data_IF_323487933651
#
_entry.id   IF_323487933651
#
_cell.length_a   1.000
_cell.length_b   1.000
_cell.length_c   1.000
_cell.angle_alpha   90.00
_cell.angle_beta   90.00
_cell.angle_gamma   90.00
#
_symmetry.space_group_name_H-M   'P 1'
#
loop_
_entity.id
_entity.type
_entity.pdbx_description
1 polymer ?
#
# COMPACT_ATOMS: atom_id res chain seq x y z
N UNK A 1 -5.95 -11.86 54.90
CA UNK A 1 -5.49 -11.56 54.18
C UNK A 1 -6.56 -12.74 52.71
N UNK A 2 -6.83 -12.04 51.85
CA UNK A 2 -7.87 -12.94 51.04
C UNK A 2 -6.61 -13.22 50.02
N UNK A 3 -6.21 -14.36 49.92
CA UNK A 3 -5.42 -15.16 48.53
C UNK A 3 -5.96 -15.21 47.18
N UNK A 4 -7.22 -15.65 47.56
CA UNK A 4 -7.94 -15.62 46.33
C UNK A 4 -8.40 -13.88 45.39
N UNK A 5 -8.21 -13.08 45.60
CA UNK A 5 -8.64 -11.38 45.64
C UNK A 5 -6.57 -11.48 44.87
N UNK A 6 -5.86 -11.70 45.97
CA UNK A 6 -4.34 -11.07 45.62
C UNK A 6 -4.36 -11.99 44.13
N UNK A 7 -4.90 -13.49 44.11
CA UNK A 7 -4.35 -14.15 42.70
C UNK A 7 -5.05 -13.83 41.71
N UNK A 8 -6.24 -13.27 41.30
CA UNK A 8 -7.23 -12.50 40.65
C UNK A 8 -6.62 -10.97 39.91
N UNK A 9 -5.81 -10.64 41.28
CA UNK A 9 -5.44 -9.23 40.96
C UNK A 9 -3.82 -9.99 40.18
N UNK A 10 -3.29 -10.55 40.49
CA UNK A 10 -1.78 -11.19 39.88
C UNK A 10 -1.99 -11.74 38.19
N UNK A 11 -3.49 -12.59 38.16
CA UNK A 11 -3.54 -12.74 36.78
C UNK A 11 -4.08 -11.68 35.69
N UNK A 12 -5.17 -10.85 36.90
CA UNK A 12 -5.55 -9.50 35.64
C UNK A 12 -4.05 -8.54 35.63
N UNK A 13 -3.33 -8.13 36.50
CA UNK A 13 -2.02 -7.45 36.18
C UNK A 13 -1.08 -8.11 34.80
N UNK A 14 -1.02 -9.51 35.05
CA UNK A 14 -0.77 -10.02 34.26
C UNK A 14 -0.64 -10.14 32.26
N UNK A 15 -2.16 -9.77 32.45
CA UNK A 15 -3.10 -9.70 31.15
C UNK A 15 -3.27 -8.63 30.85
N UNK A 16 -2.93 -7.18 31.98
CA UNK A 16 -2.67 -5.84 31.10
C UNK A 16 -1.14 -5.90 30.64
N UNK A 17 -0.14 -6.35 31.34
CA UNK A 17 1.52 -6.53 30.62
C UNK A 17 1.23 -6.71 29.37
N UNK A 18 0.84 -7.93 29.21
CA UNK A 18 0.95 -8.57 28.06
C UNK A 18 0.08 -7.99 26.96
N UNK A 19 -1.04 -7.43 26.65
CA UNK A 19 -1.99 -6.22 25.96
C UNK A 19 -0.72 -5.06 25.87
N UNK A 20 -0.18 -4.38 27.02
CA UNK A 20 0.78 -3.44 26.77
C UNK A 20 1.85 -3.64 25.95
N UNK A 21 2.47 -4.86 25.93
CA UNK A 21 3.75 -5.65 25.60
C UNK A 21 3.17 -5.55 23.43
N UNK A 22 2.47 -6.29 23.40
CA UNK A 22 1.44 -6.73 22.17
C UNK A 22 1.00 -5.05 21.94
N UNK A 23 0.79 -3.83 22.42
CA UNK A 23 0.82 -2.95 21.50
C UNK A 23 1.98 -1.92 21.22
N UNK A 24 3.02 -1.64 22.31
CA UNK A 24 3.93 -1.54 21.97
C UNK A 24 5.22 -2.15 20.78
N UNK A 25 5.13 -3.73 20.62
CA UNK A 25 5.65 -3.99 19.20
C UNK A 25 4.63 -3.84 18.06
N UNK A 26 3.26 -3.45 18.37
CA UNK A 26 2.93 -3.34 17.38
C UNK A 26 3.01 -1.91 16.78
N UNK A 27 3.82 -0.83 18.16
CA UNK A 27 3.71 0.49 17.38
C UNK A 27 4.78 0.40 16.95
N UNK A 28 6.03 -0.16 17.87
CA UNK A 28 7.16 -0.40 16.43
C UNK A 28 7.31 -0.57 14.94
N UNK A 29 6.62 -1.17 14.58
CA UNK A 29 6.43 -2.18 13.53
C UNK A 29 7.69 -3.21 13.17
N UNK A 30 8.77 -3.32 14.70
CA UNK A 30 9.80 -4.21 13.74
C UNK A 30 9.49 -5.97 13.90
N UNK A 31 10.18 -6.22 12.79
CA UNK A 31 9.62 -7.43 12.38
C UNK A 31 10.96 -8.81 12.75
N UNK A 32 12.02 -8.26 12.89
CA UNK A 32 13.33 -8.79 13.33
C UNK A 32 13.41 -9.34 15.36
N UNK A 33 12.94 -10.49 15.32
CA UNK A 33 13.18 -10.67 16.87
C UNK A 33 14.61 -11.26 17.23
N UNK A 34 15.36 -10.78 17.78
CA UNK A 34 16.76 -11.53 18.48
C UNK A 34 16.47 -11.35 19.88
N UNK A 35 15.48 -10.63 20.55
CA UNK A 35 15.49 -9.67 21.84
C UNK A 35 14.29 -8.86 21.81
N UNK A 36 13.38 -9.43 22.60
CA UNK A 36 13.04 -10.55 23.69
C UNK A 36 11.63 -10.36 24.15
N UNK A 37 10.90 -11.34 24.48
CA UNK A 37 9.36 -11.70 25.30
C UNK A 37 9.28 -10.48 26.02
N UNK A 38 9.43 -9.41 26.34
CA UNK A 38 8.75 -7.91 27.32
C UNK A 38 8.81 -6.68 27.04
N UNK A 39 7.54 -6.20 27.61
CA UNK A 39 8.16 -4.76 27.10
C UNK A 39 9.64 -3.67 27.59
N UNK A 40 10.46 -3.80 26.79
CA UNK A 40 11.57 -3.31 26.99
C UNK A 40 11.97 -1.90 26.53
N UNK A 41 13.13 -1.76 27.39
CA UNK A 41 13.28 0.12 26.82
C UNK A 41 13.95 0.04 25.85
N UNK A 42 14.37 -1.24 24.72
CA UNK A 42 14.44 -0.80 23.04
C UNK A 42 13.19 -0.57 22.56
N UNK A 43 12.17 -1.03 22.90
CA UNK A 43 10.72 -0.80 22.11
C UNK A 43 10.17 0.62 22.42
N UNK A 44 10.42 1.03 23.70
CA UNK A 44 10.12 2.31 23.53
C UNK A 44 11.28 3.39 23.19
N UNK A 45 12.19 2.95 22.87
CA UNK A 45 13.72 3.53 22.02
C UNK A 45 13.87 3.69 20.59
N UNK A 46 12.63 2.71 19.86
CA UNK A 46 12.59 3.19 18.73
C UNK A 46 11.16 3.34 18.31
N UNK A 47 10.24 3.15 19.24
CA UNK A 47 9.04 4.36 18.90
C UNK A 47 9.27 5.25 19.34
N UNK A 48 9.92 6.11 20.05
CA UNK A 48 10.56 7.16 20.09
C UNK A 48 11.41 7.57 18.97
N UNK A 49 12.32 7.05 18.69
CA UNK A 49 13.09 7.80 16.82
C UNK A 49 12.09 7.89 15.74
N UNK A 50 11.36 7.04 15.97
CA UNK A 50 10.05 6.56 14.75
C UNK A 50 9.54 8.17 15.00
N UNK A 51 8.88 8.22 16.04
CA UNK A 51 7.63 9.67 16.32
C UNK A 51 8.55 10.81 15.74
N UNK A 52 10.11 10.87 16.38
CA UNK A 52 10.81 11.95 16.61
C UNK A 52 10.97 12.38 14.26
N UNK A 53 11.09 11.05 14.03
CA UNK A 53 11.51 10.99 12.59
C UNK A 53 10.68 11.51 11.53
N UNK A 54 9.01 10.74 12.40
CA UNK A 54 7.92 11.20 11.15
C UNK A 54 7.36 12.27 11.91
N UNK A 55 7.62 13.10 13.00
CA UNK A 55 7.31 14.51 13.10
C UNK A 55 7.69 15.35 12.34
N UNK A 56 6.63 16.01 11.45
CA UNK A 56 7.27 17.31 10.70
C UNK A 56 6.98 18.53 11.46
N UNK A 57 8.20 19.20 11.64
CA UNK A 57 8.07 20.23 12.33
C UNK A 57 7.60 21.60 11.28
N UNK A 58 8.11 21.45 10.36
CA UNK A 58 8.10 22.70 9.32
C UNK A 58 7.71 22.18 8.28
N UNK A 59 7.39 22.79 6.87
CA UNK A 59 7.36 22.72 5.80
C UNK A 59 7.55 24.13 4.91
N UNK A 60 8.52 24.09 4.05
CA UNK A 60 8.50 25.24 3.50
C UNK A 60 7.30 25.36 2.19
N UNK A 61 6.64 26.67 1.98
CA UNK A 61 5.89 26.82 0.82
C UNK A 61 6.14 27.21 -0.25
N UNK A 62 5.34 27.40 -1.03
CA UNK A 62 5.91 27.89 -2.48
C UNK A 62 6.52 28.97 -2.77
N UNK A 63 6.32 30.16 -1.87
CA UNK A 63 7.39 31.33 -1.79
C UNK A 63 8.66 30.96 -1.21
N UNK A 64 8.58 29.52 -0.31
CA UNK A 64 10.29 30.01 0.22
C UNK A 64 10.20 30.16 1.87
N UNK A 65 9.11 30.41 1.96
CA UNK A 65 8.72 30.43 3.21
C UNK A 65 8.77 29.39 4.72
N UNK A 66 9.01 29.49 5.88
CA UNK A 66 9.44 28.15 6.54
C UNK A 66 7.68 28.42 7.22
N UNK A 67 6.74 27.24 7.78
CA UNK A 67 5.32 27.53 7.73
C UNK A 67 5.57 26.16 8.88
N UNK A 68 6.01 26.17 10.41
CA UNK A 68 5.85 25.87 11.24
C UNK A 68 4.29 25.39 11.71
N UNK A 69 3.27 26.19 11.60
CA UNK A 69 1.86 26.50 12.43
C UNK A 69 1.07 24.61 11.41
N UNK A 70 0.61 23.96 12.62
CA UNK A 70 -0.28 22.82 11.91
C UNK A 70 -2.01 23.60 10.90
N UNK A 71 -1.70 24.12 11.26
CA UNK A 71 -3.19 25.06 9.81
C UNK A 71 -2.71 25.32 8.44
N UNK A 72 -1.13 25.77 8.48
CA UNK A 72 -0.37 26.18 7.40
C UNK A 72 0.16 24.92 6.94
N UNK A 73 0.51 23.82 7.31
CA UNK A 73 1.30 22.64 7.27
C UNK A 73 -0.20 21.90 6.19
N UNK A 74 -1.75 21.82 6.78
CA UNK A 74 -2.70 20.97 6.55
C UNK A 74 -3.02 21.97 5.14
N UNK A 75 -3.16 23.27 5.58
CA UNK A 75 -3.40 24.16 4.21
C UNK A 75 -2.15 23.86 3.13
N UNK A 76 -0.68 23.70 3.04
CA UNK A 76 0.30 23.40 1.73
C UNK A 76 -0.12 22.12 1.80
N UNK A 77 -0.68 21.14 2.41
CA UNK A 77 -0.55 19.60 2.02
C UNK A 77 -2.13 19.46 1.77
N UNK A 78 -2.97 19.91 1.66
CA UNK A 78 -4.48 20.12 0.89
C UNK A 78 -4.22 20.84 -0.19
N UNK A 79 -3.55 22.10 -0.68
CA UNK A 79 -3.59 22.42 -2.06
C UNK A 79 -2.58 21.75 -2.85
N UNK A 80 -1.70 21.46 -2.29
CA UNK A 80 -0.78 20.46 -2.96
C UNK A 80 -1.56 18.82 -3.57
N UNK A 81 -1.91 18.32 -2.81
CA UNK A 81 -2.52 17.44 -2.96
C UNK A 81 -3.91 17.00 -3.57
N UNK A 82 -4.66 18.11 -3.64
CA UNK A 82 -5.90 18.56 -4.43
C UNK A 82 -5.40 19.07 -5.62
N UNK A 83 -4.19 19.63 -6.12
CA UNK A 83 -3.85 19.97 -7.30
C UNK A 83 -2.86 18.68 -7.71
N UNK A 84 -2.59 17.78 -7.56
CA UNK A 84 -1.90 16.54 -7.88
C UNK A 84 -2.96 15.81 -8.02
N UNK A 85 -4.16 15.58 -7.59
CA UNK A 85 -4.86 14.42 -7.83
C UNK A 85 -6.37 15.26 -8.79
N UNK A 86 -6.13 16.78 -9.22
CA UNK A 86 -6.79 17.16 -10.25
C UNK A 86 -6.22 16.32 -11.91
N UNK A 87 -6.97 16.03 -12.60
CA UNK A 87 -6.85 16.20 -13.85
C UNK A 87 -6.23 16.71 -14.48
N UNK A 88 -4.78 16.43 -14.90
CA UNK A 88 -4.13 17.83 -15.89
C UNK A 88 -4.37 17.88 -17.58
N UNK A 89 -5.66 18.27 -18.18
CA UNK A 89 -5.69 18.27 -19.59
C UNK A 89 -5.97 17.08 -20.67
N UNK A 90 -7.21 17.24 -20.36
CA UNK A 90 -7.41 15.85 -21.67
C UNK A 90 -6.12 16.31 -22.80
N UNK A 91 -5.14 14.91 -23.23
CA UNK A 91 -4.60 14.60 -24.17
C UNK A 91 -5.25 13.85 -24.99
N UNK A 92 -5.51 15.29 -26.02
CA UNK A 92 -6.16 14.85 -27.30
C UNK A 92 -6.01 13.47 -27.63
N UNK A 93 -6.78 12.61 -27.95
CA UNK A 93 -7.07 11.22 -28.48
C UNK A 93 -6.25 9.91 -27.93
N UNK A 94 -5.90 10.51 -26.75
CA UNK A 94 -5.33 9.13 -25.61
C UNK A 94 -5.48 7.79 -26.50
N UNK A 95 -7.13 7.55 -26.14
CA UNK A 95 -7.62 6.45 -26.53
C UNK A 95 -7.23 5.76 -28.01
N UNK A 96 -7.16 6.81 -28.56
CA UNK A 96 -6.77 6.39 -30.38
C UNK A 96 -5.16 5.97 -30.00
N UNK A 97 -4.49 6.66 -29.28
CA UNK A 97 -3.23 6.75 -29.03
C UNK A 97 -2.46 5.13 -28.38
N UNK A 98 -3.48 4.86 -27.66
CA UNK A 98 -3.38 3.59 -27.15
C UNK A 98 -3.48 2.89 -27.91
N UNK A 99 -5.09 2.66 -28.46
CA UNK A 99 -5.88 1.99 -29.67
C UNK A 99 -4.80 1.82 -30.87
N UNK A 100 -4.16 2.87 -31.13
CA UNK A 100 -2.99 2.41 -32.06
C UNK A 100 -1.67 1.81 -31.55
N UNK A 101 -1.17 1.69 -30.48
CA UNK A 101 -0.08 0.37 -30.25
C UNK A 101 -0.54 -0.66 -30.39
N UNK A 102 0.80 -1.14 -30.91
CA UNK A 102 0.52 -3.04 -31.71
C UNK A 102 0.22 -3.46 -30.27
N UNK A 103 -0.62 -3.60 -29.53
CA UNK A 103 -0.86 -4.90 -28.16
C UNK A 103 -1.64 -5.76 -28.82
N UNK A 104 -1.27 -6.87 -28.53
CA UNK A 104 -1.82 -8.16 -29.06
C UNK A 104 -2.86 -8.40 -27.79
N UNK A 105 -3.56 -8.72 -28.67
CA UNK A 105 -5.37 -8.84 -27.53
C UNK A 105 -4.67 -10.20 -26.54
N UNK A 106 -4.11 -10.18 -26.05
CA UNK A 106 -3.81 -11.19 -24.85
C UNK A 106 -4.84 -11.91 -23.76
N UNK A 107 -6.02 -10.82 -23.98
CA UNK A 107 -7.04 -11.41 -22.90
C UNK A 107 -7.49 -12.11 -24.01
N UNK A 108 -7.91 -13.64 -24.03
CA UNK A 108 -9.05 -14.52 -24.17
C UNK A 108 -10.17 -14.43 -23.50
N UNK A 109 -11.38 -15.12 -24.45
CA UNK A 109 -12.77 -14.68 -23.83
C UNK A 109 -12.64 -15.71 -22.62
N UNK A 110 -11.89 -16.57 -22.61
CA UNK A 110 -11.79 -17.76 -21.29
C UNK A 110 -11.21 -16.84 -20.00
N UNK A 111 -10.94 -15.94 -20.61
CA UNK A 111 -9.77 -15.22 -18.97
C UNK A 111 -10.54 -13.97 -18.61
N UNK A 112 -11.47 -13.34 -19.50
CA UNK A 112 -12.21 -12.37 -19.17
C UNK A 112 -13.48 -12.85 -18.65
N UNK A 113 -13.74 -13.91 -18.84
CA UNK A 113 -15.03 -15.04 -18.59
C UNK A 113 -14.89 -15.67 -16.82
N UNK A 114 -13.21 -15.61 -16.45
CA UNK A 114 -12.38 -15.66 -15.26
C UNK A 114 -12.89 -14.56 -14.58
N UNK A 115 -12.37 -13.36 -15.35
CA UNK A 115 -11.98 -12.06 -14.24
C UNK A 115 -13.65 -11.36 -14.04
N UNK A 116 -14.24 -11.72 -14.68
CA UNK A 116 -15.75 -11.37 -14.59
C UNK A 116 -16.92 -12.31 -14.18
N UNK A 117 -16.13 -13.49 -13.85
CA UNK A 117 -16.82 -14.47 -12.57
C UNK A 117 -17.71 -13.29 -11.55
N UNK A 118 -18.82 -14.59 -11.05
CA UNK A 118 -19.25 -14.06 -9.96
C UNK A 118 -18.50 -14.06 -8.64
N UNK A 119 -17.99 -13.44 -7.45
CA UNK A 119 -17.48 -13.57 -6.26
C UNK A 119 -18.13 -13.97 -5.18
N UNK A 120 -17.26 -15.31 -5.16
CA UNK A 120 -18.28 -16.28 -3.99
C UNK A 120 -17.92 -15.54 -2.79
N UNK A 121 -18.73 -15.86 -1.82
CA UNK A 121 -18.91 -15.95 -0.20
C UNK A 121 -17.71 -17.07 0.05
N UNK A 122 -17.17 -17.63 -0.52
CA UNK A 122 -16.10 -18.37 0.16
C UNK A 122 -14.71 -17.60 -0.62
N UNK A 123 -14.82 -17.08 -1.41
CA UNK A 123 -13.77 -16.31 -2.17
C UNK A 123 -13.34 -15.19 -1.29
N UNK A 124 -14.40 -14.07 -0.59
CA UNK A 124 -15.00 -13.44 0.62
C UNK A 124 -13.68 -13.76 1.40
N UNK A 125 -13.92 -15.26 1.99
CA UNK A 125 -13.60 -15.52 3.37
C UNK A 125 -12.09 -16.00 2.83
N UNK A 126 -11.62 -16.35 2.20
CA UNK A 126 -10.81 -16.82 1.97
C UNK A 126 -9.57 -15.84 1.85
N UNK A 127 -10.22 -15.15 1.32
CA UNK A 127 -9.31 -13.77 1.10
C UNK A 127 -8.98 -12.72 2.34
N UNK A 128 -10.19 -12.68 2.86
CA UNK A 128 -10.09 -12.10 4.20
C UNK A 128 -8.74 -12.84 5.29
N UNK A 129 -8.57 -13.97 5.23
CA UNK A 129 -8.18 -15.12 5.89
C UNK A 129 -6.87 -15.10 5.49
N UNK A 130 -6.58 -14.93 4.26
CA UNK A 130 -5.26 -14.44 3.85
C UNK A 130 -4.90 -12.78 3.99
N UNK A 131 -5.58 -12.12 4.14
CA UNK A 131 -4.27 -10.83 4.21
C UNK A 131 -4.32 -10.57 5.79
N UNK A 132 -3.47 -9.89 5.77
CA UNK A 132 -2.35 -9.57 7.30
C UNK A 132 -3.02 -9.06 8.31
N UNK A 133 -3.18 -9.48 9.52
CA UNK A 133 -4.06 -9.29 10.66
C UNK A 133 -3.51 -8.12 11.04
N UNK A 134 -2.27 -7.47 11.18
CA UNK A 134 -1.57 -6.38 11.60
C UNK A 134 -1.78 -5.13 10.71
N UNK A 135 -2.08 -5.15 9.40
CA UNK A 135 -1.96 -3.98 8.90
C UNK A 135 -2.84 -2.57 9.21
N UNK A 136 -2.61 -1.70 8.52
CA UNK A 136 -3.33 -0.28 9.21
C UNK A 136 -4.56 -0.45 8.68
N UNK A 137 -4.93 0.06 10.02
CA UNK A 137 -6.82 0.46 9.87
C UNK A 137 -7.02 1.25 8.86
N UNK A 138 -8.36 1.75 8.75
CA UNK A 138 -9.10 2.98 8.21
C UNK A 138 -9.08 3.72 9.26
N UNK A 139 -10.21 4.87 8.96
CA UNK A 139 -10.91 5.92 10.05
C UNK A 139 -11.34 5.05 10.90
N UNK A 140 -11.79 3.98 10.86
CA UNK A 140 -12.96 3.44 12.30
C UNK A 140 -11.86 2.48 12.96
N UNK A 141 -10.13 2.28 13.00
CA UNK A 141 -9.49 1.98 13.69
C UNK A 141 -9.53 0.27 13.48
N UNK A 142 -10.36 -0.52 13.02
CA UNK A 142 -10.44 -2.09 12.86
C UNK A 142 -8.94 -2.39 11.86
N UNK A 143 -8.59 -3.21 12.68
CA UNK A 143 -7.32 -3.83 12.24
C UNK A 143 -7.89 -5.83 11.28
N UNK A 144 -7.29 -6.28 10.91
CA UNK A 144 -7.95 -7.24 9.61
C UNK A 144 -7.67 -8.58 11.22
N UNK A 145 -7.18 -8.00 12.00
CA UNK A 145 -7.67 -9.14 13.73
C UNK A 145 -8.91 -8.66 14.29
N UNK A 146 -9.30 -7.72 14.01
CA UNK A 146 -10.95 -7.65 14.57
C UNK A 146 -11.76 -9.02 13.34
N UNK A 147 -12.07 -7.94 12.27
CA UNK A 147 -12.64 -9.34 11.19
C UNK A 147 -12.42 -10.62 11.62
N UNK A 148 -11.27 -11.20 11.90
CA UNK A 148 -10.85 -12.47 11.24
C UNK A 148 -11.63 -13.16 12.90
N UNK A 149 -11.18 -12.64 14.14
CA UNK A 149 -11.32 -12.80 15.71
C UNK A 149 -13.24 -12.93 15.57
N UNK A 150 -13.31 -11.72 15.07
CA UNK A 150 -15.30 -11.60 15.47
C UNK A 150 -15.84 -12.01 14.16
N UNK A 151 -15.10 -12.96 13.21
CA UNK A 151 -15.81 -13.64 12.04
C UNK A 151 -17.90 -14.45 11.96
N UNK A 152 -17.40 -14.42 13.15
CA UNK A 152 -18.69 -15.33 13.29
C UNK A 152 -19.97 -14.19 13.83
N UNK A 153 -19.50 -13.12 13.95
CA UNK A 153 -20.53 -11.56 14.43
C UNK A 153 -21.00 -10.80 13.29
N UNK A 154 -19.46 -10.66 12.74
CA UNK A 154 -19.18 -9.36 11.47
C UNK A 154 -19.07 -9.93 10.10
N UNK A 155 -18.73 -11.09 9.50
CA UNK A 155 -18.19 -12.04 8.68
C UNK A 155 -19.45 -11.97 7.12
N UNK A 156 -20.83 -12.02 7.93
CA UNK A 156 -21.92 -12.03 7.09
C UNK A 156 -21.74 -10.62 6.57
N UNK A 157 -22.36 -9.87 7.20
CA UNK A 157 -22.77 -8.46 6.69
C UNK A 157 -20.83 -8.11 5.79
N UNK A 158 -20.04 -8.42 6.33
CA UNK A 158 -18.67 -8.55 5.40
C UNK A 158 -18.91 -8.82 3.76
N UNK A 159 -19.16 -10.14 3.78
CA UNK A 159 -19.47 -11.00 3.11
C UNK A 159 -20.44 -9.94 2.01
N UNK A 160 -21.72 -9.40 2.59
CA UNK A 160 -22.62 -8.74 1.85
C UNK A 160 -22.79 -7.58 1.43
N UNK A 161 -21.33 -6.94 2.09
CA UNK A 161 -21.10 -5.28 1.88
C UNK A 161 -20.45 -5.21 0.31
N UNK A 162 -19.01 -6.92 0.46
CA UNK A 162 -18.13 -6.92 -0.98
C UNK A 162 -18.87 -7.25 -2.08
N UNK A 163 -20.06 -8.48 -1.83
CA UNK A 163 -20.89 -8.93 -2.96
C UNK A 163 -21.55 -7.95 -3.42
N UNK A 164 -21.89 -6.72 -2.84
CA UNK A 164 -23.25 -5.90 -3.08
C UNK A 164 -22.20 -4.92 -3.92
N UNK A 165 -21.00 -4.78 -3.68
CA UNK A 165 -20.03 -3.82 -4.96
C UNK A 165 -19.83 -4.74 -5.81
N UNK A 166 -19.56 -5.88 -6.00
CA UNK A 166 -19.34 -6.52 -7.26
C UNK A 166 -20.54 -6.60 -7.86
N UNK A 167 -21.33 -7.24 -7.58
CA UNK A 167 -22.83 -7.40 -8.19
C UNK A 167 -23.84 -5.34 -8.70
N UNK A 168 -23.19 -4.65 -7.86
CA UNK A 168 -24.45 -3.22 -8.06
C UNK A 168 -23.03 -2.18 -9.26
N UNK A 169 -21.26 -2.66 -8.56
CA UNK A 169 -20.53 -1.74 -9.06
C UNK A 169 -20.73 -0.12 -8.29
N UNK A 170 -21.31 -0.17 -6.85
CA UNK A 170 -21.38 0.74 -6.32
C UNK A 170 -20.66 0.66 -5.02
N UNK A 171 -19.85 1.71 -4.29
CA UNK A 171 -19.11 1.66 -3.24
C UNK A 171 -19.63 2.56 -2.07
N UNK A 172 -19.97 2.05 -0.84
CA UNK A 172 -20.80 3.32 -0.37
C UNK A 172 -19.41 4.25 0.64
N UNK A 173 -19.94 5.30 0.11
CA UNK A 173 -18.69 6.61 0.10
C UNK A 173 -17.77 6.65 1.85
N UNK A 174 -18.73 5.97 2.80
CA UNK A 174 -18.07 5.38 4.14
C UNK A 174 -16.61 4.42 3.51
N UNK A 175 -17.15 3.86 2.93
CA UNK A 175 -16.07 2.68 2.42
C UNK A 175 -14.53 3.53 1.83
N UNK A 176 -14.94 4.47 1.11
CA UNK A 176 -13.97 4.59 -0.28
C UNK A 176 -13.55 6.17 0.55
N UNK A 177 -14.04 6.35 1.44
CA UNK A 177 -13.47 7.76 2.50
C UNK A 177 -11.90 6.98 3.47
N UNK A 178 -10.98 7.82 2.91
CA UNK A 178 -9.70 7.45 3.09
C UNK A 178 -8.50 8.41 3.97
N UNK A 179 -8.18 8.22 4.84
CA UNK A 179 -7.25 9.28 5.91
C UNK A 179 -5.90 9.25 4.93
N UNK A 180 -5.56 10.25 4.88
CA UNK A 180 -3.96 10.24 3.77
C UNK A 180 -3.13 10.49 4.63
N UNK A 181 -1.94 9.97 5.64
CA UNK A 181 -1.23 9.86 6.24
C UNK A 181 0.33 10.36 5.72
N UNK A 182 1.01 11.46 6.19
CA UNK A 182 2.55 11.35 5.64
C UNK A 182 3.58 10.86 5.77
N UNK A 183 4.44 10.17 5.45
CA UNK A 183 5.67 9.70 5.72
C UNK A 183 6.44 10.03 5.04
N UNK A 184 7.31 10.27 6.14
CA UNK A 184 9.12 11.25 5.33
C UNK A 184 9.92 10.24 4.14
N UNK A 185 10.12 10.80 3.29
CA UNK A 185 11.06 9.92 2.21
C UNK A 185 12.42 9.91 2.72
N UNK A 186 13.10 11.14 3.33
CA UNK A 186 14.39 11.53 3.43
C UNK A 186 13.98 12.16 5.36
N UNK A 187 15.56 12.04 5.54
CA UNK A 187 15.13 12.46 7.26
C UNK A 187 15.33 13.58 7.46
N UNK A 188 15.65 14.60 6.93
CA UNK A 188 15.22 16.13 6.98
C UNK A 188 14.37 16.74 5.78
N UNK A 189 13.23 16.76 6.24
CA UNK A 189 11.98 17.19 5.40
C UNK A 189 11.68 18.64 5.10
N UNK A 190 12.03 19.52 4.56
CA UNK A 190 11.62 20.68 4.14
C UNK A 190 10.48 20.93 2.97
N UNK A 191 10.28 19.87 2.34
CA UNK A 191 8.72 20.48 1.03
C UNK A 191 8.30 19.14 1.34
N UNK A 192 6.90 19.39 1.18
CA UNK A 192 5.73 18.26 0.82
C UNK A 192 6.16 17.43 -0.18
N UNK A 193 7.11 17.32 -1.15
CA UNK A 193 7.36 16.62 -2.35
C UNK A 193 8.49 15.37 -1.55
N UNK A 194 8.87 15.59 -0.04
CA UNK A 194 9.72 15.01 0.22
C UNK A 194 8.94 13.93 1.96
N UNK A 195 7.98 14.44 1.36
CA UNK A 195 6.36 13.63 2.18
C UNK A 195 6.27 12.26 0.80
N UNK A 196 5.67 10.77 1.76
CA UNK A 196 5.13 9.89 0.78
C UNK A 196 3.57 10.33 1.34
N UNK A 197 2.32 10.09 0.85
CA UNK A 197 1.08 10.03 1.09
C UNK A 197 1.20 8.39 1.39
N UNK A 198 0.34 7.57 2.33
CA UNK A 198 0.09 6.52 2.25
C UNK A 198 -1.42 6.62 2.61
N UNK A 199 -2.79 5.84 1.83
CA UNK A 199 -3.76 6.06 1.73
C UNK A 199 -4.58 4.85 3.52
N UNK A 200 -5.04 5.31 4.15
CA UNK A 200 -5.29 4.50 5.06
C UNK A 200 -6.87 3.73 4.59
N UNK A 201 -7.12 2.79 3.71
CA UNK A 201 -8.39 2.19 3.15
C UNK A 201 -9.13 1.59 4.45
N UNK A 202 -10.70 1.65 4.02
CA UNK A 202 -11.20 0.66 4.93
C UNK A 202 -10.86 -0.39 4.37
N UNK A 203 -11.28 -1.75 5.99
CA UNK A 203 -10.88 -2.97 5.85
C UNK A 203 -11.56 -3.68 4.28
N UNK A 204 -13.00 -3.06 4.03
CA UNK A 204 -13.98 -3.60 3.17
C UNK A 204 -12.92 -3.65 1.82
N UNK A 205 -12.94 -2.09 1.80
CA UNK A 205 -12.58 -1.84 0.67
C UNK A 205 -10.84 -2.56 0.19
N UNK A 206 -10.28 -2.74 1.20
CA UNK A 206 -9.04 -3.81 1.20
C UNK A 206 -9.19 -5.22 0.11
N UNK A 207 -10.17 -5.66 1.27
CA UNK A 207 -10.96 -6.92 0.41
C UNK A 207 -11.33 -6.88 -1.06
N UNK A 208 -12.00 -5.53 -1.43
CA UNK A 208 -12.52 -5.54 -2.75
C UNK A 208 -11.41 -5.57 -3.49
N UNK A 209 -10.10 -4.72 -3.75
CA UNK A 209 -9.41 -4.59 -4.35
C UNK A 209 -8.29 -5.47 -3.83
N UNK A 210 -8.16 -6.80 -3.07
CA UNK A 210 -7.50 -7.44 -2.87
C UNK A 210 -8.05 -8.68 -4.05
N UNK A 211 -9.62 -9.06 -4.26
CA UNK A 211 -10.05 -10.02 -4.79
C UNK A 211 -9.22 -9.91 -6.12
N UNK A 212 -9.89 -8.34 -6.69
CA UNK A 212 -9.78 -7.57 -7.76
C UNK A 212 -7.71 -8.04 -8.41
N UNK A 213 -7.28 -7.51 -7.59
CA UNK A 213 -5.62 -7.39 -7.80
C UNK A 213 -5.57 -9.58 -7.62
N UNK A 214 -5.74 -10.20 -6.85
CA UNK A 214 -5.68 -12.06 -7.27
C UNK A 214 -6.31 -12.48 -8.09
N UNK A 215 -7.46 -12.04 -8.91
CA UNK A 215 -7.97 -12.10 -10.46
C UNK A 215 -6.71 -11.94 -11.24
N UNK A 216 -7.20 -10.48 -11.05
CA UNK A 216 -5.91 -9.91 -12.41
C UNK A 216 -4.49 -10.47 -12.59
N UNK A 217 -4.01 -11.21 -10.87
CA UNK A 217 -2.36 -11.26 -11.01
C UNK A 217 -2.28 -12.81 -11.61
N UNK A 218 -3.60 -13.97 -11.73
CA UNK A 218 -3.16 -15.22 -12.41
C UNK A 218 -3.32 -15.20 -13.75
N UNK A 219 -3.57 -13.63 -14.45
CA UNK A 219 -3.39 -13.34 -16.09
C UNK A 219 -2.34 -12.39 -16.11
N UNK A 220 -1.97 -11.72 -15.62
CA UNK A 220 -0.54 -10.53 -15.84
C UNK A 220 0.48 -11.54 -16.76
N UNK A 221 0.98 -12.75 -15.83
CA UNK A 221 2.16 -13.33 -16.97
C UNK A 221 2.05 -14.01 -18.22
N UNK A 222 0.74 -13.64 -19.07
CA UNK A 222 0.45 -14.14 -20.02
C UNK A 222 -0.15 -12.37 -21.02
N UNK A 223 0.17 -11.65 -20.18
CA UNK A 223 -0.69 -10.14 -20.67
C UNK A 223 0.47 -9.04 -20.83
N UNK A 224 1.59 -9.20 -19.61
CA UNK A 224 2.52 -8.41 -19.72
C UNK A 224 3.89 -8.96 -20.39
N UNK A 225 4.81 -8.06 -20.57
CA UNK A 225 5.87 -8.68 -21.39
C UNK A 225 6.97 -9.36 -20.47
N UNK A 226 7.58 -10.23 -21.53
CA UNK A 226 8.39 -11.04 -20.22
C UNK A 226 9.74 -10.45 -19.52
N UNK A 227 9.86 -8.89 -20.07
CA UNK A 227 10.59 -8.15 -19.46
C UNK A 227 10.53 -7.01 -18.47
N UNK A 228 9.35 -7.19 -18.18
CA UNK A 228 8.22 -6.36 -17.12
C UNK A 228 8.31 -7.67 -15.48
N UNK A 229 9.18 -7.14 -14.60
CA UNK A 229 9.48 -7.98 -13.82
C UNK A 229 8.63 -7.18 -12.16
N UNK A 230 8.58 -5.74 -12.27
CA UNK A 230 7.80 -5.31 -11.10
C UNK A 230 6.35 -5.79 -10.74
N UNK A 231 5.98 -6.31 -9.40
CA UNK A 231 4.65 -6.81 -8.85
C UNK A 231 4.31 -7.95 -10.07
N UNK A 232 4.77 -8.46 -10.49
CA UNK A 232 4.79 -10.26 -11.21
C UNK A 232 5.12 -11.01 -9.93
N UNK A 233 4.11 -11.85 -9.92
CA UNK A 233 4.54 -13.22 -9.69
C UNK A 233 5.62 -14.06 -9.74
N UNK A 234 6.64 -14.69 -8.99
CA UNK A 234 8.27 -15.57 -9.62
C UNK A 234 8.67 -14.64 -10.55
N UNK A 235 8.76 -13.60 -10.61
CA UNK A 235 9.64 -12.71 -11.30
C UNK A 235 10.49 -11.97 -9.91
N UNK A 236 11.33 -11.99 -10.07
CA UNK A 236 12.95 -11.05 -9.39
C UNK A 236 13.29 -9.91 -9.92
N UNK A 237 13.50 -8.89 -8.94
CA UNK A 237 14.25 -7.65 -8.83
C UNK A 237 15.92 -7.71 -9.78
N UNK A 238 16.19 -9.05 -9.50
CA UNK A 238 17.28 -9.36 -9.51
C UNK A 238 17.42 -9.68 -11.33
N UNK A 239 16.42 -10.14 -12.19
CA UNK A 239 16.29 -10.38 -13.67
C UNK A 239 16.93 -9.14 -13.99
N UNK A 240 15.97 -8.01 -13.78
CA UNK A 240 15.88 -6.53 -14.41
C UNK A 240 17.83 -6.26 -14.15
N UNK A 241 18.35 -6.23 -12.94
CA UNK A 241 19.52 -5.73 -12.96
C UNK A 241 20.40 -6.92 -13.58
N UNK A 242 20.40 -7.83 -14.40
CA UNK A 242 20.93 -8.89 -15.22
C UNK A 242 21.09 -8.13 -16.70
N UNK A 243 19.71 -8.18 -17.13
CA UNK A 243 19.25 -7.67 -18.47
C UNK A 243 19.90 -6.28 -18.47
N UNK A 244 19.86 -5.45 -17.46
CA UNK A 244 20.88 -4.03 -17.49
C UNK A 244 22.13 -4.17 -17.61
N UNK A 245 22.68 -5.36 -16.88
CA UNK A 245 24.22 -5.38 -17.32
C UNK A 245 24.61 -5.86 -18.21
N UNK A 246 23.83 -6.73 -19.11
CA UNK A 246 24.04 -7.60 -20.52
C UNK A 246 23.97 -6.21 -21.26
N UNK A 247 22.82 -5.47 -21.20
CA UNK A 247 22.54 -4.47 -21.99
C UNK A 247 23.70 -3.28 -22.20
N UNK A 248 24.46 -2.50 -21.20
CA UNK A 248 25.57 -2.17 -20.79
C UNK A 248 26.65 -2.72 -21.56
N UNK A 249 27.02 -4.20 -21.11
CA UNK A 249 28.38 -4.97 -21.61
C UNK A 249 27.57 -5.01 -23.05
N UNK A 250 26.82 -4.90 -23.82
CA UNK A 250 26.89 -5.43 -25.44
C UNK A 250 26.71 -3.87 -25.47
N UNK A 251 26.99 -2.49 -25.20
CA UNK A 251 26.96 -1.17 -25.42
C UNK A 251 28.55 -1.00 -25.28
N UNK A 252 29.07 -1.71 -24.64
CA UNK A 252 30.42 -1.44 -24.04
C UNK A 252 31.15 -2.37 -25.47
N UNK A 253 31.04 -3.21 -25.95
CA UNK A 253 31.88 -4.04 -26.40
C UNK A 253 31.49 -3.81 -28.11
N UNK A 254 30.35 -3.44 -28.72
CA UNK A 254 29.91 -3.29 -29.81
C UNK A 254 30.08 -1.77 -30.03
N UNK A 255 31.57 -1.54 -30.45
CA UNK A 255 31.91 0.47 -30.49
C UNK A 255 32.07 0.41 -31.99
N UNK A 256 31.90 -0.51 -32.80
CA UNK A 256 32.21 -0.86 -34.13
C UNK A 256 31.43 -0.66 -35.34
N UNK A 257 31.12 -0.85 -36.37
CA UNK A 257 29.88 -1.27 -37.19
C UNK A 257 29.11 -0.01 -38.10
N UNK A 258 28.07 -0.62 -38.63
CA UNK A 258 27.58 0.85 -39.80
C UNK A 258 26.12 1.10 -38.69
N UNK A 259 25.59 0.32 -37.88
CA UNK A 259 24.55 0.31 -36.92
C UNK A 259 25.23 0.51 -34.85
N UNK A 260 24.66 1.78 -34.90
CA UNK A 260 24.87 2.51 -33.32
C UNK A 260 23.57 1.92 -32.38
N UNK A 261 24.00 2.16 -31.10
CA UNK A 261 23.08 1.32 -30.30
C UNK A 261 23.31 2.60 -28.91
N UNK A 262 22.27 2.73 -28.54
CA UNK A 262 21.49 3.72 -27.45
C UNK A 262 20.69 3.18 -25.96
N UNK A 263 21.33 2.97 -24.99
CA UNK A 263 20.60 3.06 -23.83
C UNK A 263 19.19 4.19 -23.45
N UNK A 264 18.29 4.12 -23.36
CA UNK A 264 17.24 4.88 -22.87
C UNK A 264 16.92 4.56 -21.42
N UNK A 265 17.29 5.62 -20.19
CA UNK A 265 16.35 5.18 -18.62
C UNK A 265 15.59 6.67 -18.69
N UNK A 266 13.98 6.02 -19.49
CA UNK A 266 12.83 7.19 -18.60
C UNK A 266 12.85 6.46 -17.41
N UNK A 267 12.36 7.66 -16.50
CA UNK A 267 11.48 7.64 -14.79
C UNK A 267 10.09 8.48 -14.97
N UNK A 268 9.33 7.63 -14.64
CA UNK A 268 8.01 8.54 -13.89
C UNK A 268 7.62 9.21 -12.64
N UNK A 269 7.82 10.83 -12.70
CA UNK A 269 7.53 11.14 -10.83
C UNK A 269 5.87 10.89 -10.78
N UNK A 270 5.89 10.33 -9.56
CA UNK A 270 5.28 9.78 -8.69
C UNK A 270 3.85 9.02 -9.63
N UNK A 271 4.44 7.80 -10.00
CA UNK A 271 3.98 6.93 -10.93
C UNK A 271 2.19 6.38 -10.56
N UNK A 272 1.91 6.37 -8.86
CA UNK A 272 0.66 6.45 -8.38
C UNK A 272 0.01 7.70 -8.51
N UNK A 273 0.43 8.92 -8.40
CA UNK A 273 -0.42 9.92 -7.70
C UNK A 273 -0.92 10.88 -9.29
N UNK A 274 -0.51 10.46 -11.06
CA UNK A 274 -0.43 11.18 -11.97
C UNK A 274 -0.61 9.94 -12.96
N UNK A 275 -1.49 9.10 -12.87
CA UNK A 275 -1.83 8.17 -13.63
C UNK A 275 -3.14 8.63 -13.80
N UNK A 276 -3.96 8.89 -15.23
CA UNK A 276 -4.69 9.19 -15.73
C UNK A 276 -5.34 7.79 -17.12
#
# INVERSE_FOLDING_TARGET
MDWDEIRTLETELSRQWEAEEVFWQQKSRVKWLKKGDQNSAYFHTVTRARRKRNFISGLRNEEGEWVTEETGKASIATKFYQTLFTSETQVPNMAERVASLPLAHSVTPQMNAQLTAEVLPSEVRSTVFAMGSKQAPGSDGFTGKFFKAFWDIVGTLVVEAVISFFTSSRMLRSFNHTWLTLIPKVDSVETIRQLRPISLCQFVYKVITKIMAERLASMLPQIVSEGQNGFIRDRQIIDNILIGHELMHYLKIKRQGKKGYMALKADMEKAYNRVE
#
